data_IF_167199324895
#
_entry.id   IF_167199324895
#
_cell.length_a   1.000
_cell.length_b   1.000
_cell.length_c   1.000
_cell.angle_alpha   90.00
_cell.angle_beta   90.00
_cell.angle_gamma   90.00
#
_symmetry.space_group_name_H-M   'P 1'
#
loop_
_entity.id
_entity.type
_entity.pdbx_description
1 polymer ?
#
# COMPACT_ATOMS: atom_id res chain seq x y z
N UNK A 1 22.84 -4.80 -2.39
CA UNK A 1 21.95 -4.23 -3.82
C UNK A 1 20.81 -3.64 -3.34
N UNK A 2 20.79 -2.60 -4.05
CA UNK A 2 19.33 -1.43 -3.70
C UNK A 2 18.01 -2.78 -3.69
N UNK A 3 17.47 -2.40 -2.82
CA UNK A 3 16.36 -3.02 -3.14
C UNK A 3 14.87 -1.90 -2.95
N UNK A 4 13.71 -2.10 -3.86
CA UNK A 4 13.02 -1.56 -3.73
C UNK A 4 11.82 -1.11 -2.45
N UNK A 5 11.14 0.28 -2.44
CA UNK A 5 10.76 0.47 -1.60
C UNK A 5 9.10 0.52 -1.81
N UNK A 6 8.00 -0.50 -1.23
CA UNK A 6 6.88 -0.95 -1.45
C UNK A 6 5.76 0.22 -0.58
N UNK A 7 4.84 0.66 -1.82
CA UNK A 7 3.68 2.08 -1.20
C UNK A 7 2.06 0.95 -0.95
N UNK A 8 1.71 0.75 0.00
CA UNK A 8 0.60 0.04 0.28
C UNK A 8 -0.51 1.18 -0.26
N UNK A 9 -1.15 0.70 -1.40
CA UNK A 9 -2.86 1.32 -1.52
C UNK A 9 -3.50 2.15 -0.62
N UNK A 10 -3.43 1.80 0.35
CA UNK A 10 -4.75 2.09 1.11
C UNK A 10 -5.83 1.90 0.50
N UNK A 11 -6.98 2.33 1.66
CA UNK A 11 -8.58 1.87 1.05
C UNK A 11 -8.58 2.57 -0.66
N UNK A 12 -9.01 1.99 -1.75
CA UNK A 12 -8.98 2.62 -3.00
C UNK A 12 -10.26 3.30 -3.11
N UNK A 13 -11.14 3.47 -1.98
CA UNK A 13 -12.36 4.28 -2.36
C UNK A 13 -11.74 5.58 -1.53
N UNK A 14 -10.87 5.97 -0.76
CA UNK A 14 -10.19 7.10 -0.04
C UNK A 14 -9.06 7.80 -1.17
N UNK A 15 -8.37 8.68 -0.69
CA UNK A 15 -7.49 9.56 -1.58
C UNK A 15 -6.38 8.95 -1.83
N UNK A 16 -5.82 8.01 -0.91
CA UNK A 16 -4.72 7.59 -1.28
C UNK A 16 -4.41 7.13 -2.65
N UNK A 17 -4.97 6.68 -3.76
CA UNK A 17 -4.63 6.04 -4.96
C UNK A 17 -3.68 7.51 -5.50
N UNK A 18 -5.02 8.70 -5.84
CA UNK A 18 -4.83 9.76 -5.98
C UNK A 18 -3.28 10.66 -5.39
N UNK A 19 -2.80 10.47 -3.97
CA UNK A 19 -1.88 11.12 -3.69
C UNK A 19 -0.38 10.29 -4.04
N UNK A 20 -0.30 8.56 -3.94
CA UNK A 20 0.54 7.84 -4.67
C UNK A 20 0.98 8.85 -5.89
N UNK A 21 -0.70 8.18 -7.12
CA UNK A 21 -0.48 8.71 -8.26
C UNK A 21 0.57 10.34 -8.34
N UNK A 22 -0.21 11.12 -7.88
CA UNK A 22 0.58 12.71 -7.67
C UNK A 22 1.66 12.85 -7.03
N UNK A 23 2.10 11.82 -6.38
CA UNK A 23 3.80 11.32 -6.00
C UNK A 23 4.99 11.24 -7.19
N UNK A 24 4.60 10.12 -8.25
CA UNK A 24 5.31 9.58 -9.25
C UNK A 24 4.92 10.91 -9.72
N UNK A 25 4.03 11.95 -10.33
CA UNK A 25 3.67 12.33 -11.28
C UNK A 25 4.73 13.82 -10.95
N UNK A 26 4.69 14.21 -9.65
CA UNK A 26 5.34 15.49 -9.42
C UNK A 26 6.74 15.45 -8.67
N UNK A 27 6.80 14.16 -8.42
CA UNK A 27 8.52 14.27 -7.51
C UNK A 27 8.91 12.71 -8.33
N UNK A 28 9.18 12.29 -9.99
CA UNK A 28 9.45 11.34 -10.38
C UNK A 28 10.54 10.44 -9.70
N UNK A 29 12.28 11.51 -8.90
CA UNK A 29 13.39 10.95 -8.94
C UNK A 29 13.32 10.75 -7.49
N UNK A 30 12.39 11.33 -6.57
CA UNK A 30 12.13 10.67 -5.20
C UNK A 30 11.27 9.43 -5.10
N UNK A 31 10.62 9.00 -6.13
CA UNK A 31 9.90 7.72 -6.59
C UNK A 31 10.65 6.67 -6.92
N UNK A 32 12.10 7.00 -7.18
CA UNK A 32 12.66 6.13 -8.02
C UNK A 32 13.50 5.11 -7.19
N UNK A 33 12.51 3.37 -7.96
CA UNK A 33 12.41 2.36 -7.22
C UNK A 33 11.49 2.14 -6.33
N UNK A 34 10.74 2.83 -6.19
CA UNK A 34 9.19 3.08 -5.21
C UNK A 34 8.55 2.06 -5.95
N UNK A 35 7.46 1.28 -5.95
CA UNK A 35 6.58 0.20 -6.61
C UNK A 35 5.21 0.47 -5.40
N UNK A 36 3.70 0.26 -5.84
CA UNK A 36 2.50 0.47 -5.13
C UNK A 36 2.18 -1.27 -5.42
N UNK A 37 1.92 -1.21 -4.12
CA UNK A 37 1.47 -2.56 -4.19
C UNK A 37 -0.06 -2.62 -4.05
N UNK A 38 -0.63 -2.64 -4.43
CA UNK A 38 -2.64 -2.82 -5.17
C UNK A 38 -3.12 -2.88 -5.95
N UNK A 39 -3.90 -2.55 -6.68
CA UNK A 39 -5.45 -2.94 -7.45
C UNK A 39 -5.00 -2.01 -9.20
N UNK A 40 -4.34 -2.84 -9.94
CA UNK A 40 -4.00 -1.74 -11.35
C UNK A 40 -4.88 -0.91 -11.95
N UNK A 41 -6.04 -1.39 -11.93
CA UNK A 41 -7.35 -0.68 -12.32
C UNK A 41 -7.24 0.71 -11.25
N UNK A 42 -7.78 0.29 -10.18
CA UNK A 42 -7.60 1.71 -9.15
C UNK A 42 -6.23 2.63 -9.34
N UNK A 43 -5.25 2.61 -9.64
CA UNK A 43 -3.98 3.03 -10.02
C UNK A 43 -4.69 3.59 -11.37
N UNK A 44 -4.96 2.82 -12.08
CA UNK A 44 -5.47 3.72 -13.73
C UNK A 44 -6.24 4.88 -13.34
N UNK A 45 -7.45 4.50 -12.90
CA UNK A 45 -8.25 5.55 -12.55
C UNK A 45 -7.71 6.68 -11.56
N UNK A 46 -6.65 6.76 -10.79
CA UNK A 46 -6.08 7.52 -10.06
C UNK A 46 -5.44 8.45 -11.09
N UNK A 47 -4.46 7.78 -11.92
CA UNK A 47 -3.55 8.73 -13.03
C UNK A 47 -4.86 9.28 -14.01
N UNK A 48 -5.66 8.68 -14.48
CA UNK A 48 -6.95 9.50 -15.10
C UNK A 48 -7.45 10.89 -14.58
N UNK A 49 -7.89 11.03 -13.43
CA UNK A 49 -8.40 11.76 -12.27
C UNK A 49 -7.10 12.91 -12.02
N UNK A 50 -5.79 12.39 -12.13
CA UNK A 50 -5.23 13.42 -11.77
C UNK A 50 -4.03 14.11 -13.24
N UNK A 51 -5.18 13.88 -14.30
CA UNK A 51 -4.60 14.13 -15.68
C UNK A 51 -4.83 15.33 -16.54
N UNK A 52 -6.34 16.08 -15.81
CA UNK A 52 -6.57 16.94 -16.39
C UNK A 52 -5.47 17.98 -16.35
N UNK A 53 -5.41 18.80 -17.64
CA UNK A 53 -3.76 19.39 -18.32
C UNK A 53 -2.93 19.46 -17.56
N UNK A 54 -2.80 17.61 -17.95
CA UNK A 54 -1.50 16.94 -18.12
C UNK A 54 -1.11 15.63 -18.99
N UNK A 55 -0.10 15.23 -19.32
CA UNK A 55 -0.20 14.08 -19.46
C UNK A 55 -0.18 12.45 -19.04
N UNK A 56 -1.19 12.15 -19.12
CA UNK A 56 -1.72 10.67 -18.37
C UNK A 56 -0.30 9.95 -17.69
N UNK A 57 -0.22 9.87 -16.33
CA UNK A 57 0.89 8.62 -16.45
C UNK A 57 0.66 7.15 -16.16
N UNK A 58 1.19 6.60 -17.29
CA UNK A 58 1.54 4.99 -17.69
C UNK A 58 1.64 4.33 -16.41
N UNK A 59 0.54 3.46 -16.37
CA UNK A 59 0.41 2.54 -15.21
C UNK A 59 1.03 0.94 -15.46
N UNK A 60 2.38 0.70 -14.88
CA UNK A 60 2.74 -0.46 -15.43
C UNK A 60 2.39 -1.54 -14.52
N UNK A 61 2.35 -2.71 -15.13
CA UNK A 61 1.98 -3.92 -14.20
C UNK A 61 3.55 -4.57 -13.87
N UNK A 62 3.83 -5.32 -12.99
CA UNK A 62 4.90 -5.35 -12.51
C UNK A 62 4.89 -7.11 -12.10
N UNK A 63 5.72 -7.92 -11.92
CA UNK A 63 5.61 -9.30 -11.73
C UNK A 63 6.28 -9.59 -10.47
N UNK A 64 7.46 -9.10 -10.51
CA UNK A 64 8.23 -8.73 -9.22
C UNK A 64 8.76 -7.22 -8.40
N UNK A 65 9.20 -7.66 -7.46
CA UNK A 65 9.49 -6.18 -6.86
C UNK A 65 10.41 -5.67 -7.42
N UNK A 66 11.62 -6.38 -7.82
CA UNK A 66 12.68 -6.20 -8.39
C UNK A 66 12.95 -5.22 -9.58
N UNK A 67 11.86 -5.42 -10.97
CA UNK A 67 11.57 -4.58 -11.20
C UNK A 67 10.91 -2.94 -11.32
N UNK A 68 10.84 -2.77 -9.99
CA UNK A 68 10.55 -1.28 -9.74
C UNK A 68 11.70 -0.33 -9.62
N UNK A 69 13.21 -1.26 -9.62
CA UNK A 69 14.58 -0.28 -9.51
C UNK A 69 14.49 0.23 -11.29
N UNK A 70 14.24 -0.28 -12.33
CA UNK A 70 14.76 -0.58 -13.55
C UNK A 70 12.90 0.51 -14.19
N UNK A 71 11.89 0.89 -13.77
CA UNK A 71 11.03 1.63 -13.87
C UNK A 71 11.56 3.16 -14.25
N UNK A 72 10.79 3.42 -15.43
CA UNK A 72 11.18 4.78 -16.16
C UNK A 72 10.72 6.19 -15.03
N UNK A 73 11.52 7.29 -15.36
CA UNK A 73 10.23 8.36 -14.62
C UNK A 73 8.86 8.52 -15.23
N UNK A 74 8.02 9.04 -14.35
CA UNK A 74 7.00 9.24 -14.67
C UNK A 74 6.40 8.47 -15.27
N UNK A 75 6.69 7.08 -14.39
CA UNK A 75 5.72 5.63 -14.61
C UNK A 75 5.26 5.34 -13.21
N UNK A 76 4.11 4.79 -13.46
CA UNK A 76 3.71 4.53 -12.15
C UNK A 76 3.41 2.71 -11.77
N UNK A 77 4.40 2.14 -11.42
CA UNK A 77 4.64 0.84 -11.34
C UNK A 77 3.99 0.29 -10.03
N UNK A 78 2.79 -0.81 -10.50
CA UNK A 78 2.32 -1.59 -9.20
C UNK A 78 2.50 -3.08 -9.73
N UNK A 79 2.37 -3.63 -8.41
CA UNK A 79 2.32 -5.23 -8.32
C UNK A 79 0.57 -5.43 -7.76
N UNK A 80 0.12 -6.22 -8.60
CA UNK A 80 -1.42 -6.23 -8.56
C UNK A 80 -1.60 -7.15 -7.22
N UNK A 81 -2.09 -7.12 -6.28
CA UNK A 81 -2.33 -7.70 -4.86
C UNK A 81 -4.05 -8.62 -5.39
N UNK A 82 -4.39 -9.72 -5.30
CA UNK A 82 -5.51 -10.58 -5.50
C UNK A 82 -6.01 -10.21 -6.63
N UNK A 83 -6.98 -11.20 -6.95
CA UNK A 83 -7.44 -11.00 -8.48
C UNK A 83 -8.08 -9.37 -8.69
N UNK A 84 -8.39 -8.67 -10.13
CA UNK A 84 -8.73 -7.95 -10.12
C UNK A 84 -10.74 -7.55 -9.40
N UNK A 85 -10.87 -6.62 -9.04
CA UNK A 85 -12.16 -6.85 -9.19
C UNK A 85 -13.05 -5.31 -9.16
N UNK A 86 -13.85 -5.22 -9.07
CA UNK A 86 -14.71 -4.09 -9.45
C UNK A 86 -13.93 -2.39 -8.94
N UNK A 87 -13.97 -1.89 -9.40
CA UNK A 87 -13.79 -0.32 -8.99
C UNK A 87 -14.51 0.36 -7.56
N UNK A 88 -13.90 0.41 -6.65
CA UNK A 88 -14.83 0.89 -5.56
C UNK A 88 -15.31 2.69 -5.50
N UNK A 89 -16.18 2.54 -5.27
CA UNK A 89 -17.00 3.85 -5.36
C UNK A 89 -16.31 4.74 -4.38
N UNK A 90 -15.77 5.90 -4.60
CA UNK A 90 -15.48 7.06 -3.79
C UNK A 90 -16.06 7.60 -3.08
N UNK A 91 -15.19 7.37 -1.68
CA UNK A 91 -15.88 7.92 -0.52
C UNK A 91 -16.55 6.38 0.18
N UNK A 92 -17.41 5.79 -0.23
CA UNK A 92 -18.34 4.44 -0.23
C UNK A 92 -17.26 3.20 0.57
N UNK A 93 -17.41 3.16 2.39
CA UNK A 93 -17.34 2.28 2.99
C UNK A 93 -17.64 0.82 2.28
N UNK A 94 -16.94 -0.21 2.28
CA UNK A 94 -17.13 -1.62 1.90
C UNK A 94 -16.28 -2.48 2.41
N UNK A 95 -16.30 -3.51 2.46
CA UNK A 95 -15.64 -4.77 3.13
C UNK A 95 -14.86 -5.07 2.23
N UNK A 96 -14.99 -5.30 0.72
CA UNK A 96 -14.14 -4.94 -0.32
C UNK A 96 -12.65 -4.15 -0.30
N UNK A 97 -13.48 -2.99 -0.13
CA UNK A 97 -11.55 -1.83 -0.05
C UNK A 97 -11.06 -2.24 1.43
N UNK A 98 -11.68 -2.59 2.24
CA UNK A 98 -11.00 -2.80 3.73
C UNK A 98 -10.17 -3.92 3.71
N UNK A 99 -10.84 -5.21 2.63
CA UNK A 99 -9.75 -6.54 2.40
C UNK A 99 -8.77 -6.05 2.00
N UNK A 100 -8.80 -5.29 0.66
CA UNK A 100 -7.86 -4.69 -0.19
C UNK A 100 -6.69 -4.22 0.12
N UNK A 101 -7.36 -3.38 1.48
CA UNK A 101 -5.84 -2.35 1.89
C UNK A 101 -5.49 -3.48 2.55
N UNK A 102 -6.22 -4.22 3.21
CA UNK A 102 -5.66 -5.12 4.45
C UNK A 102 -4.23 -6.04 3.10
N UNK A 103 -4.98 -6.52 2.92
CA UNK A 103 -4.39 -7.67 2.04
C UNK A 103 -3.04 -6.87 1.40
N UNK A 104 -2.49 -5.60 1.35
CA UNK A 104 -1.95 -4.87 0.24
C UNK A 104 -0.64 -4.76 1.59
N UNK A 105 -1.14 -4.60 2.73
CA UNK A 105 -0.37 -3.99 4.13
C UNK A 105 -0.02 -5.48 4.04
N UNK A 106 -0.68 -6.73 4.49
CA UNK A 106 0.33 -8.14 4.91
C UNK A 106 1.10 -8.43 3.50
N UNK A 107 0.95 -7.88 1.92
CA UNK A 107 2.10 -8.21 1.14
C UNK A 107 2.79 -7.98 1.33
N UNK A 108 3.28 -6.48 1.41
CA UNK A 108 4.33 -5.65 1.94
C UNK A 108 4.97 -5.83 3.07
N UNK A 109 4.75 -6.52 4.26
CA UNK A 109 5.21 -6.61 5.11
C UNK A 109 5.56 -7.94 5.28
N UNK A 110 5.23 -9.06 4.55
CA UNK A 110 5.63 -10.14 4.35
C UNK A 110 7.00 -10.50 2.94
N UNK A 111 6.57 -9.30 2.26
CA UNK A 111 7.96 -8.76 1.50
C UNK A 111 9.09 -8.43 2.11
N UNK A 112 8.93 -7.34 3.20
CA UNK A 112 10.13 -6.33 3.71
C UNK A 112 10.92 -7.84 4.99
N UNK A 113 9.76 -8.52 5.74
CA UNK A 113 10.64 -9.86 6.50
C UNK A 113 11.28 -10.64 5.87
N UNK A 114 10.75 -10.87 4.68
CA UNK A 114 11.76 -12.32 3.50
C UNK A 114 12.55 -11.18 3.45
N UNK A 115 12.82 -9.87 3.39
CA UNK A 115 14.00 -8.91 2.99
C UNK A 115 13.86 -8.82 1.17
N UNK A 116 12.59 -8.88 0.72
CA UNK A 116 12.76 -8.46 -0.97
C UNK A 116 12.52 -7.07 -1.06
N UNK A 117 11.87 -6.10 -0.23
CA UNK A 117 11.79 -4.28 -0.32
C UNK A 117 12.59 -4.07 1.07
N UNK A 118 13.45 -3.01 0.73
CA UNK A 118 13.82 -1.89 1.55
C UNK A 118 12.88 -1.19 2.97
N UNK A 119 11.69 -0.98 2.45
CA UNK A 119 10.46 -0.54 3.62
C UNK A 119 9.69 -0.45 2.53
N UNK A 120 7.94 0.02 3.80
CA UNK A 120 6.64 0.12 3.43
C UNK A 120 6.71 1.67 3.72
N UNK A 121 5.73 1.48 3.03
CA UNK A 121 5.07 2.97 2.88
C UNK A 121 3.84 3.25 2.98
N UNK A 122 2.44 3.63 3.80
CA UNK A 122 1.43 2.78 3.94
C UNK A 122 0.77 4.37 3.09
N UNK A 123 -0.84 4.32 2.64
CA UNK A 123 -1.29 5.18 2.26
C UNK A 123 -2.22 5.27 3.26
N UNK A 124 -3.31 5.53 3.62
CA UNK A 124 -4.56 5.50 4.54
C UNK A 124 -5.59 4.96 3.97
N UNK A 125 -5.48 3.96 5.18
CA UNK A 125 -6.77 3.38 5.44
C UNK A 125 -7.86 3.10 6.30
N UNK A 126 -9.17 2.88 6.12
CA UNK A 126 -10.54 3.01 6.71
C UNK A 126 -10.46 2.02 7.66
N UNK A 127 -10.53 2.23 9.05
CA UNK A 127 -11.15 1.56 10.10
C UNK A 127 -11.83 1.11 9.94
N UNK A 128 -13.04 1.39 9.69
CA UNK A 128 -14.58 1.25 9.54
C UNK A 128 -14.74 -0.04 8.58
N UNK A 129 -13.69 0.17 7.35
CA UNK A 129 -13.99 -0.57 6.14
C UNK A 129 -13.31 -2.07 6.63
N UNK A 130 -12.20 -1.35 7.14
CA UNK A 130 -11.18 -2.67 7.45
C UNK A 130 -12.58 -4.04 8.72
N UNK A 131 -13.07 -3.11 9.54
CA UNK A 131 -13.25 -4.29 10.34
C UNK A 131 -15.09 -5.13 9.52
N UNK A 132 -15.34 -4.19 8.41
CA UNK A 132 -16.19 -4.80 7.49
C UNK A 132 -15.55 -6.23 6.86
N UNK A 133 -14.24 -6.00 6.31
CA UNK A 133 -13.28 -7.20 6.29
C UNK A 133 -13.40 -8.20 6.94
N UNK A 134 -13.42 -10.04 5.90
CA UNK A 134 -13.24 -11.05 6.47
C UNK A 134 -12.18 -11.09 7.55
N UNK A 135 -12.20 -12.19 8.75
CA UNK A 135 -10.65 -12.85 9.34
C UNK A 135 -10.29 -13.32 7.96
N UNK A 136 -8.41 -12.79 8.54
CA UNK A 136 -7.79 -12.54 9.74
C UNK A 136 -8.39 -10.73 9.86
N UNK A 137 -8.04 -9.85 8.54
CA UNK A 137 -8.43 -8.58 8.50
C UNK A 137 -9.20 -7.39 9.71
N UNK A 138 -10.66 -8.11 9.59
CA UNK A 138 -11.48 -7.16 10.25
C UNK A 138 -10.56 -7.56 12.03
N UNK A 139 -10.12 -8.62 12.71
CA UNK A 139 -9.20 -8.53 13.53
C UNK A 139 -8.38 -7.45 13.91
N UNK A 140 -7.91 -6.61 13.36
CA UNK A 140 -7.01 -5.60 13.24
C UNK A 140 -7.51 -3.95 13.18
N UNK A 141 -7.34 -3.49 14.31
CA UNK A 141 -8.04 -2.18 14.31
C UNK A 141 -7.15 -0.94 13.80
N UNK A 142 -5.69 -1.31 12.89
CA UNK A 142 -5.01 -0.54 11.97
C UNK A 142 -3.76 -1.07 11.81
N UNK A 143 -3.21 -0.14 11.16
CA UNK A 143 -1.96 -0.73 10.58
C UNK A 143 -0.91 -1.36 11.76
N UNK A 144 -0.65 -0.39 12.88
CA UNK A 144 -0.02 -0.66 13.66
C UNK A 144 0.22 -1.72 13.96
N UNK A 145 -0.49 -2.38 14.48
CA UNK A 145 -1.17 -3.96 14.98
C UNK A 145 -1.41 -4.95 14.16
N UNK A 146 -1.67 -4.86 13.19
CA UNK A 146 -1.32 -5.90 11.60
C UNK A 146 0.40 -5.71 11.38
N UNK A 147 0.98 -4.97 11.29
CA UNK A 147 2.13 -4.92 11.02
C UNK A 147 3.25 -5.54 12.82
N UNK A 148 2.18 -5.47 13.66
CA UNK A 148 2.90 -6.20 14.57
C UNK A 148 2.63 -7.64 15.00
N UNK A 149 1.64 -8.00 14.24
CA UNK A 149 1.35 -9.64 14.18
C UNK A 149 2.15 -10.35 13.29
N UNK A 150 1.94 -9.60 11.98
CA UNK A 150 3.09 -10.02 11.08
C UNK A 150 4.18 -10.36 11.29
N UNK A 151 4.88 -9.51 12.14
CA UNK A 151 6.35 -9.36 12.80
C UNK A 151 6.66 -10.79 13.80
N UNK A 152 5.49 -10.42 14.59
CA UNK A 152 5.49 -11.97 15.45
C UNK A 152 5.57 -12.95 15.19
N UNK A 153 4.07 -13.29 14.38
CA UNK A 153 4.24 -14.37 13.20
C UNK A 153 5.67 -14.77 12.66
N UNK A 154 6.42 -13.67 12.25
CA UNK A 154 7.60 -13.68 11.02
C UNK A 154 8.98 -14.31 12.11
N UNK A 155 8.86 -14.20 13.39
CA UNK A 155 10.18 -14.10 14.36
C UNK A 155 9.45 -15.22 15.48
N UNK A 156 8.40 -15.91 15.01
CA UNK A 156 7.78 -17.37 15.86
C UNK A 156 7.91 -16.79 17.27
N UNK A 157 7.29 -16.11 17.55
CA UNK A 157 6.87 -15.43 19.27
C UNK A 157 5.29 -14.82 19.41
N UNK A 158 5.13 -15.28 20.68
CA UNK A 158 4.02 -14.42 20.94
C UNK A 158 3.55 -13.09 20.47
N UNK A 159 2.41 -12.81 20.54
CA UNK A 159 2.20 -11.14 19.95
C UNK A 159 2.85 -10.17 21.17
N UNK A 160 2.47 -10.60 22.51
CA UNK A 160 2.93 -10.13 23.37
C UNK A 160 4.74 -9.87 23.55
N UNK A 161 5.24 -10.57 23.10
CA UNK A 161 6.67 -10.50 22.89
C UNK A 161 6.96 -9.85 21.67
N UNK A 162 6.21 -9.30 21.08
CA UNK A 162 6.79 -8.08 19.57
C UNK A 162 6.66 -6.75 20.26
N UNK A 163 7.32 -5.94 20.49
CA UNK A 163 6.90 -5.01 20.99
C UNK A 163 7.10 -3.73 19.88
N UNK A 164 5.99 -3.23 20.35
CA UNK A 164 6.08 -1.76 18.88
C UNK A 164 6.63 -0.89 19.81
N UNK A 165 6.40 -0.10 18.98
CA UNK A 165 7.88 1.74 19.11
C UNK A 165 7.38 2.21 18.57
N UNK A 166 6.61 3.28 19.22
CA UNK A 166 6.34 4.20 18.40
C UNK A 166 6.73 5.71 18.94
N UNK A 167 7.70 6.37 17.91
CA UNK A 167 8.02 7.76 18.79
C UNK A 167 6.53 9.02 18.18
N UNK A 168 6.76 9.93 19.69
CA UNK A 168 5.71 10.60 19.45
C UNK A 168 6.60 12.30 19.33
N UNK A 169 6.59 12.84 18.14
CA UNK A 169 7.41 13.85 18.17
C UNK A 169 6.90 15.31 19.28
N UNK A 170 5.93 14.89 19.78
CA UNK A 170 5.90 15.91 20.60
C UNK A 170 4.52 15.14 21.86
N UNK A 171 4.35 15.78 22.99
CA UNK A 171 3.69 15.14 23.81
C UNK A 171 2.10 14.64 24.07
N UNK A 172 1.62 15.63 22.71
CA UNK A 172 0.36 15.62 22.41
C UNK A 172 -0.23 15.29 21.13
N UNK A 173 -1.48 14.15 21.44
CA UNK A 173 -2.34 13.10 20.84
C UNK A 173 -3.37 13.73 20.38
#
# INVERSE_FOLDING_TARGET
MKKPMAITLGDPAGIGPEIIAKSFRDAPEEMRGCFVVGDVATMRRASELISPGHTRLPVASLETPLEALGAPPHCLPVLQVGAPKPLAAFGVISADAGKLAAECVVWAAKAALRGEISAIVTAPLHKEALALADEPHSCYPGHTEMLQALAAAHAGVPLADMPVRMMLANDEL
#
